data_IF_839272258327
#
_entry.id   IF_839272258327
#
_cell.length_a   1.000
_cell.length_b   1.000
_cell.length_c   1.000
_cell.angle_alpha   90.00
_cell.angle_beta   90.00
_cell.angle_gamma   90.00
#
_symmetry.space_group_name_H-M   'P 1'
#
loop_
_entity.id
_entity.type
_entity.pdbx_description
1 polymer ?
#
# COMPACT_ATOMS: atom_id res chain seq x y z
N UNK A 1 -17.47 20.80 -14.48
CA UNK A 1 -17.19 19.48 -15.43
C UNK A 1 -16.74 18.47 -14.31
N UNK A 2 -15.59 18.70 -13.76
CA UNK A 2 -14.87 17.64 -12.97
C UNK A 2 -15.44 17.93 -11.60
N UNK A 3 -15.85 17.91 -11.01
CA UNK A 3 -16.91 17.89 -10.13
C UNK A 3 -17.91 17.32 -9.98
N UNK A 4 -18.62 16.83 -11.45
CA UNK A 4 -19.66 16.18 -11.21
C UNK A 4 -19.17 14.57 -11.59
N UNK A 5 -17.95 14.52 -11.78
CA UNK A 5 -17.33 12.86 -11.86
C UNK A 5 -16.71 12.86 -10.86
N UNK A 6 -15.94 13.81 -10.10
CA UNK A 6 -15.75 13.58 -8.61
C UNK A 6 -16.77 13.26 -7.46
N UNK A 7 -18.01 13.53 -8.09
CA UNK A 7 -19.52 13.67 -6.63
C UNK A 7 -20.18 12.07 -7.40
N UNK A 8 -19.86 12.07 -8.59
CA UNK A 8 -20.43 10.59 -9.00
C UNK A 8 -19.67 9.30 -8.64
N UNK A 9 -18.35 9.55 -8.22
CA UNK A 9 -17.72 8.37 -7.38
C UNK A 9 -17.35 9.21 -5.95
N UNK A 10 -17.78 9.88 -5.40
CA UNK A 10 -17.89 10.21 -4.35
C UNK A 10 -18.92 9.06 -3.53
N UNK A 11 -20.47 9.77 -4.41
CA UNK A 11 -21.96 9.57 -4.18
C UNK A 11 -21.83 7.86 -4.44
N UNK A 12 -21.05 6.82 -4.17
CA UNK A 12 -20.62 5.29 -4.89
C UNK A 12 -20.54 4.42 -3.47
N UNK A 13 -20.08 5.42 -2.81
CA UNK A 13 -19.49 4.77 -1.44
C UNK A 13 -19.98 5.22 -0.05
N UNK A 14 -20.93 4.89 0.87
CA UNK A 14 -20.96 5.59 1.88
C UNK A 14 -19.87 5.58 2.96
N UNK A 15 -19.46 6.87 3.79
CA UNK A 15 -18.41 6.31 4.33
C UNK A 15 -19.04 5.69 6.12
N UNK A 16 -20.32 5.86 5.91
CA UNK A 16 -20.61 5.68 7.16
C UNK A 16 -21.70 4.08 7.00
N UNK A 17 -21.75 3.23 6.25
CA UNK A 17 -22.40 2.04 5.26
C UNK A 17 -21.86 1.28 6.73
N UNK A 18 -23.02 0.41 7.05
CA UNK A 18 -22.91 -0.41 7.98
C UNK A 18 -23.04 -1.88 7.50
N UNK A 19 -21.82 -3.18 7.40
CA UNK A 19 -21.88 -4.15 6.60
C UNK A 19 -23.03 -4.88 7.16
N UNK A 20 -23.67 -5.75 6.08
CA UNK A 20 -24.49 -6.96 6.60
C UNK A 20 -24.17 -8.01 7.78
N UNK A 21 -23.01 -8.11 7.72
CA UNK A 21 -21.81 -9.22 9.02
C UNK A 21 -21.13 -8.31 9.64
N UNK A 22 -22.17 -7.64 10.69
CA UNK A 22 -21.65 -6.61 11.50
C UNK A 22 -20.65 -6.88 12.56
N UNK A 23 -19.80 -8.10 12.43
CA UNK A 23 -18.55 -8.86 13.43
C UNK A 23 -17.43 -8.83 12.75
N UNK A 24 -16.59 -8.13 12.65
CA UNK A 24 -15.32 -8.28 11.89
C UNK A 24 -14.62 -9.59 12.12
N UNK A 25 -14.08 -9.96 11.03
CA UNK A 25 -13.86 -11.23 11.45
C UNK A 25 -12.55 -11.36 11.80
N UNK A 26 -12.27 -12.34 12.49
CA UNK A 26 -11.04 -12.81 13.10
C UNK A 26 -9.60 -13.19 12.19
N UNK A 27 -8.47 -12.62 12.32
CA UNK A 27 -7.40 -13.04 11.22
C UNK A 27 -7.20 -12.05 10.07
N UNK A 28 -6.19 -11.94 10.42
CA UNK A 28 -5.61 -10.38 9.48
C UNK A 28 -6.32 -10.66 7.92
N UNK A 29 -5.79 -11.63 7.41
CA UNK A 29 -6.20 -11.63 5.69
C UNK A 29 -7.72 -11.54 5.91
N UNK A 30 -8.62 -11.81 6.93
CA UNK A 30 -10.07 -12.05 6.73
C UNK A 30 -10.76 -10.27 6.53
N UNK A 31 -9.62 -9.54 7.79
CA UNK A 31 -10.41 -8.64 8.13
C UNK A 31 -10.15 -7.62 6.81
N UNK A 32 -9.05 -7.62 6.16
CA UNK A 32 -8.51 -7.09 4.95
C UNK A 32 -10.13 -7.32 3.69
N UNK A 33 -10.08 -8.36 3.77
CA UNK A 33 -10.80 -8.97 2.89
C UNK A 33 -12.17 -8.73 2.76
N UNK A 34 -12.63 -8.46 4.43
CA UNK A 34 -14.25 -7.81 4.93
C UNK A 34 -14.10 -6.54 4.32
N UNK A 35 -13.24 -5.69 4.50
CA UNK A 35 -13.33 -3.88 3.95
C UNK A 35 -13.48 -3.67 2.04
N UNK A 36 -12.42 -5.00 2.17
CA UNK A 36 -11.77 -4.83 0.80
C UNK A 36 -13.36 -5.53 -0.59
N UNK A 37 -14.01 -6.54 -0.09
CA UNK A 37 -14.97 -6.72 -0.57
C UNK A 37 -16.10 -5.60 -1.15
N UNK A 38 -15.82 -5.02 0.40
CA UNK A 38 -17.24 -4.01 0.06
C UNK A 38 -17.05 -2.76 -1.09
N UNK A 39 -15.49 -2.73 -1.27
CA UNK A 39 -15.37 -1.98 -2.46
C UNK A 39 -14.66 -2.37 -3.96
N UNK A 40 -15.62 -3.56 -3.87
CA UNK A 40 -14.92 -4.65 -4.50
C UNK A 40 -14.97 -4.37 -6.69
N UNK A 41 -16.38 -3.47 -6.55
CA UNK A 41 -16.00 -2.86 -8.11
C UNK A 41 -14.80 -1.35 -8.06
N UNK A 42 -14.74 -0.86 -7.58
CA UNK A 42 -13.36 0.31 -7.54
C UNK A 42 -12.21 -0.59 -7.76
N UNK A 43 -12.15 -1.62 -6.68
CA UNK A 43 -10.73 -2.34 -6.74
C UNK A 43 -10.20 -3.22 -8.13
N UNK A 44 -11.59 -3.75 -8.64
CA UNK A 44 -11.43 -4.19 -9.79
C UNK A 44 -10.94 -3.36 -11.11
N UNK A 45 -11.75 -2.39 -11.08
CA UNK A 45 -11.37 -1.23 -11.99
C UNK A 45 -9.81 -1.17 -12.06
N UNK A 46 -9.09 -0.46 -10.93
CA UNK A 46 -8.20 0.17 -10.61
C UNK A 46 -7.15 -1.30 -10.62
N UNK A 47 -7.20 -2.03 -10.43
CA UNK A 47 -6.51 -3.45 -10.86
C UNK A 47 -6.29 -3.96 -12.35
N UNK A 48 -7.12 -3.19 -12.73
CA UNK A 48 -7.36 -3.39 -14.61
C UNK A 48 -6.45 -2.12 -15.24
N UNK A 49 -6.56 -1.16 -14.54
CA UNK A 49 -5.60 0.18 -14.93
C UNK A 49 -4.65 0.12 -14.71
N UNK A 50 -4.43 -0.44 -13.43
CA UNK A 50 -2.80 -0.39 -13.15
C UNK A 50 -1.94 -2.12 -14.15
N UNK A 51 -2.43 -2.68 -14.36
CA UNK A 51 -2.60 -3.56 -15.34
C UNK A 51 -1.86 -2.54 -16.88
N UNK A 52 -3.13 -2.31 -17.54
CA UNK A 52 -2.28 -1.85 -18.74
C UNK A 52 -1.49 -0.64 -18.27
N UNK A 53 -1.30 0.03 -17.40
CA UNK A 53 -0.18 0.96 -16.82
C UNK A 53 1.24 -0.09 -17.03
N UNK A 54 1.17 -1.37 -16.57
CA UNK A 54 2.75 -1.83 -16.57
C UNK A 54 2.61 -2.74 -17.43
N UNK A 55 1.91 -2.89 -18.39
CA UNK A 55 1.71 -3.19 -19.85
C UNK A 55 2.47 -2.41 -20.67
N UNK A 56 2.03 -1.26 -20.77
CA UNK A 56 2.32 -0.15 -21.53
C UNK A 56 4.28 -0.11 -21.23
N UNK A 57 4.53 0.06 -19.95
CA UNK A 57 5.81 0.53 -19.46
C UNK A 57 6.68 -0.40 -19.56
N UNK A 58 6.00 -1.74 -20.07
CA UNK A 58 6.66 -3.49 -20.26
C UNK A 58 7.12 -3.29 -21.79
N UNK A 59 5.77 -2.20 -22.75
CA UNK A 59 6.10 -2.48 -23.69
C UNK A 59 7.17 -1.59 -24.37
N UNK A 60 7.49 -0.49 -23.64
CA UNK A 60 8.60 0.24 -23.99
C UNK A 60 9.72 -0.29 -24.33
N UNK A 61 10.42 -1.00 -23.51
CA UNK A 61 11.67 -1.41 -24.43
C UNK A 61 11.65 -2.39 -25.53
N UNK A 62 10.67 -2.40 -25.45
CA UNK A 62 10.13 -3.75 -26.62
C UNK A 62 10.21 -2.64 -28.04
N UNK A 63 9.05 -1.74 -27.85
CA UNK A 63 9.42 -0.50 -28.28
C UNK A 63 10.61 0.46 -29.30
N UNK A 64 11.72 0.47 -28.38
CA UNK A 64 12.87 1.00 -28.66
C UNK A 64 13.99 -0.17 -29.06
N UNK A 65 13.43 -1.77 -29.09
CA UNK A 65 14.11 -2.95 -29.79
C UNK A 65 13.91 -2.87 -31.42
N UNK A 66 12.45 -2.32 -31.40
CA UNK A 66 11.60 -2.49 -32.36
C UNK A 66 12.22 -1.81 -33.34
N UNK A 67 12.19 -0.21 -32.73
CA UNK A 67 13.12 0.73 -33.51
C UNK A 67 14.30 0.60 -33.98
N UNK A 68 15.37 0.37 -33.43
CA UNK A 68 16.89 -0.33 -33.88
C UNK A 68 16.65 -1.55 -34.38
N UNK A 69 15.89 -2.03 -34.54
CA UNK A 69 15.81 -3.08 -35.41
C UNK A 69 15.54 -2.76 -37.17
N UNK A 70 14.52 -1.62 -37.40
CA UNK A 70 13.44 -1.01 -38.28
C UNK A 70 14.29 -0.11 -38.92
N UNK A 71 14.97 0.70 -37.67
CA UNK A 71 16.69 1.75 -38.37
C UNK A 71 17.72 0.38 -39.20
N UNK A 72 17.72 -0.55 -38.53
CA UNK A 72 19.32 -1.63 -39.47
C UNK A 72 18.79 -2.03 -40.55
N UNK A 73 17.32 -2.00 -40.89
CA UNK A 73 16.84 -2.71 -42.14
C UNK A 73 16.63 -1.98 -43.12
N UNK A 74 16.79 -0.29 -42.88
CA UNK A 74 15.97 0.54 -43.63
C UNK A 74 16.94 1.61 -44.09
N UNK A 75 17.09 1.93 -45.48
CA UNK A 75 17.79 2.95 -46.26
C UNK A 75 17.69 4.22 -45.56
N UNK A 76 18.69 4.76 -45.54
CA UNK A 76 19.05 6.29 -45.28
C UNK A 76 18.03 7.38 -45.92
N UNK A 77 16.54 7.96 -45.17
CA UNK A 77 16.13 8.71 -46.07
C UNK A 77 14.35 7.97 -45.85
N UNK A 78 14.50 6.57 -46.31
CA UNK A 78 13.15 6.51 -46.14
C UNK A 78 12.46 5.91 -45.10
N UNK A 79 12.93 5.80 -43.65
CA UNK A 79 12.40 5.48 -42.41
C UNK A 79 11.25 6.18 -42.32
N UNK A 80 10.86 7.03 -42.21
CA UNK A 80 9.82 7.68 -41.65
C UNK A 80 8.15 7.05 -42.86
N UNK A 81 8.60 7.54 -43.91
CA UNK A 81 7.92 7.11 -45.32
C UNK A 81 7.18 5.40 -44.89
N UNK A 82 7.90 4.69 -44.79
CA UNK A 82 8.05 3.27 -45.00
C UNK A 82 7.00 3.06 -43.18
N UNK A 83 7.49 3.59 -42.06
CA UNK A 83 7.44 3.35 -40.69
C UNK A 83 6.61 4.27 -40.38
N UNK A 84 6.36 5.19 -41.05
CA UNK A 84 5.21 5.97 -39.91
C UNK A 84 4.11 5.99 -39.28
N UNK A 85 3.08 5.21 -39.69
CA UNK A 85 2.06 4.77 -39.55
C UNK A 85 2.47 3.69 -38.12
N UNK A 86 3.36 2.77 -38.18
CA UNK A 86 3.88 2.02 -36.83
C UNK A 86 4.61 3.41 -35.70
N UNK A 87 4.93 4.21 -35.93
CA UNK A 87 5.44 4.81 -35.30
C UNK A 87 4.30 5.92 -34.29
N UNK A 88 3.83 6.29 -35.49
CA UNK A 88 2.17 6.67 -34.61
C UNK A 88 1.21 5.89 -33.73
N UNK A 89 1.46 5.10 -34.19
CA UNK A 89 1.25 3.69 -33.20
C UNK A 89 1.48 3.60 -32.00
N UNK A 90 3.06 3.73 -32.04
CA UNK A 90 3.96 3.49 -30.63
C UNK A 90 3.66 4.91 -29.85
N UNK A 91 3.95 5.80 -30.87
CA UNK A 91 3.52 7.22 -29.99
C UNK A 91 2.20 7.60 -29.33
N UNK A 92 1.16 6.99 -29.84
CA UNK A 92 0.00 6.82 -28.93
C UNK A 92 -0.58 5.94 -27.98
N UNK A 93 0.24 5.16 -27.83
CA UNK A 93 0.48 3.65 -26.96
C UNK A 93 1.29 4.08 -25.82
N UNK A 94 1.96 5.49 -25.99
CA UNK A 94 3.34 5.79 -25.02
C UNK A 94 1.83 6.94 -24.16
N UNK A 95 1.08 7.79 -25.23
CA UNK A 95 0.41 8.61 -24.68
C UNK A 95 -0.90 7.85 -23.56
N UNK A 96 -0.96 7.03 -23.57
CA UNK A 96 -1.56 5.77 -22.87
C UNK A 96 -1.56 6.10 -21.35
N UNK A 97 0.04 5.81 -21.34
CA UNK A 97 0.84 6.11 -20.06
C UNK A 97 0.38 7.48 -19.50
N UNK A 98 0.11 8.85 -19.29
CA UNK A 98 0.11 9.19 -18.63
C UNK A 98 -2.18 9.13 -18.39
N UNK A 99 -2.41 9.30 -19.03
CA UNK A 99 -3.84 8.93 -19.09
C UNK A 99 -4.37 7.71 -18.04
N UNK A 100 -3.76 6.71 -17.81
CA UNK A 100 -3.99 5.64 -16.90
C UNK A 100 -3.41 6.05 -15.51
N UNK A 101 -2.42 6.90 -15.15
CA UNK A 101 -1.87 7.42 -14.07
C UNK A 101 -3.11 8.67 -13.55
N UNK A 102 -3.94 9.20 -14.37
CA UNK A 102 -4.91 9.82 -13.93
C UNK A 102 -5.73 9.42 -13.59
N UNK A 103 -6.70 8.44 -14.71
CA UNK A 103 -7.49 7.32 -14.04
C UNK A 103 -7.29 6.86 -12.62
N UNK A 104 -6.04 5.81 -12.42
CA UNK A 104 -5.96 5.50 -11.32
C UNK A 104 -5.73 6.17 -10.03
N UNK A 105 -5.60 7.91 -10.15
CA UNK A 105 -5.36 8.67 -9.45
C UNK A 105 -6.56 8.97 -9.02
N UNK A 106 -7.52 9.74 -10.07
CA UNK A 106 -9.15 9.95 -9.55
C UNK A 106 -9.71 8.68 -8.95
N UNK A 107 -9.70 7.77 -9.12
CA UNK A 107 -10.40 6.38 -8.59
C UNK A 107 -9.75 6.04 -7.10
N UNK A 108 -8.76 6.43 -6.95
CA UNK A 108 -7.72 6.08 -5.84
C UNK A 108 -7.96 6.89 -4.60
N UNK A 109 -8.13 8.83 -5.09
CA UNK A 109 -8.23 9.84 -4.53
C UNK A 109 -9.90 10.29 -4.07
N UNK A 110 -10.46 10.22 -5.12
CA UNK A 110 -11.82 10.19 -4.97
C UNK A 110 -12.88 8.96 -4.85
N UNK A 111 -12.46 7.89 -5.07
CA UNK A 111 -13.57 6.60 -4.79
C UNK A 111 -13.33 5.88 -3.46
N UNK A 112 -12.01 5.37 -3.34
CA UNK A 112 -11.37 4.36 -2.45
C UNK A 112 -10.66 5.23 -1.43
N UNK A 113 -9.84 6.21 -1.42
CA UNK A 113 -9.36 6.47 0.08
C UNK A 113 -10.38 7.07 1.18
N UNK A 114 -10.79 8.04 0.71
CA UNK A 114 -11.65 9.02 1.73
C UNK A 114 -12.25 7.74 2.72
N UNK A 115 -13.48 7.13 1.02
CA UNK A 115 -14.59 6.34 1.95
C UNK A 115 -14.30 5.10 2.51
N UNK A 116 -13.03 4.41 2.19
CA UNK A 116 -12.41 3.43 3.10
C UNK A 116 -11.71 3.76 4.44
N UNK A 117 -11.14 4.40 4.77
CA UNK A 117 -10.99 4.64 5.69
C UNK A 117 -11.91 5.15 6.69
N UNK A 118 -12.36 5.81 6.45
CA UNK A 118 -13.72 6.42 7.57
C UNK A 118 -15.08 5.11 7.40
N UNK A 119 -14.99 4.12 6.24
CA UNK A 119 -15.77 3.43 6.64
C UNK A 119 -14.93 2.28 7.66
N UNK A 120 -13.62 1.78 7.56
CA UNK A 120 -13.40 1.56 8.63
C UNK A 120 -12.77 1.65 9.83
N UNK A 121 -12.84 2.89 9.71
CA UNK A 121 -12.86 3.60 11.21
C UNK A 121 -14.37 3.13 12.00
N UNK A 122 -15.33 3.99 10.94
CA UNK A 122 -16.75 3.52 11.31
C UNK A 122 -17.44 2.52 12.28
N UNK A 123 -17.18 1.16 11.13
CA UNK A 123 -17.26 0.45 11.63
C UNK A 123 -16.69 -0.66 12.88
N UNK A 124 -15.10 0.12 12.78
CA UNK A 124 -14.57 -0.78 13.64
C UNK A 124 -15.24 0.21 14.81
N UNK A 125 -15.46 1.25 15.23
CA UNK A 125 -15.93 2.14 16.35
C UNK A 125 -17.36 1.84 16.83
N UNK A 126 -18.15 1.50 15.78
CA UNK A 126 -19.61 0.45 15.75
C UNK A 126 -19.85 -0.56 16.71
N UNK A 127 -17.94 -1.56 16.48
CA UNK A 127 -18.27 -2.62 16.69
C UNK A 127 -17.51 -2.43 18.62
N UNK A 128 -16.45 -1.66 18.29
CA UNK A 128 -16.11 -1.48 19.71
C UNK A 128 -17.27 -0.85 20.61
N UNK A 129 -17.82 -0.11 20.38
CA UNK A 129 -18.60 0.81 21.34
C UNK A 129 -19.74 -0.07 22.19
N UNK A 130 -19.74 -1.28 21.70
CA UNK A 130 -20.60 -2.35 22.02
C UNK A 130 -19.90 -3.64 22.87
N UNK A 131 -18.83 -3.53 23.30
CA UNK A 131 -18.09 -4.46 23.85
C UNK A 131 -18.41 -4.41 25.29
N UNK A 132 -18.48 -5.18 25.90
CA UNK A 132 -18.85 -5.04 27.53
C UNK A 132 -17.70 -4.17 28.28
N UNK A 133 -18.36 -3.72 29.64
CA UNK A 133 -17.71 -2.84 30.20
C UNK A 133 -16.55 -3.30 30.52
N UNK A 134 -16.19 -4.80 31.19
CA UNK A 134 -14.73 -5.09 31.03
C UNK A 134 -13.69 -5.02 30.26
N UNK A 135 -13.83 -4.66 28.93
CA UNK A 135 -13.31 -4.45 27.92
C UNK A 135 -12.61 -2.91 28.13
N UNK A 136 -13.42 -2.04 28.71
CA UNK A 136 -13.25 -0.71 28.80
C UNK A 136 -11.95 -0.71 30.14
N UNK A 137 -12.70 -1.40 31.09
CA UNK A 137 -11.47 -1.69 32.20
C UNK A 137 -10.18 -2.05 31.85
N UNK A 138 -10.20 -2.59 31.25
CA UNK A 138 -8.37 -3.47 30.80
C UNK A 138 -7.92 -2.94 29.96
N UNK A 139 -8.20 -1.79 29.34
CA UNK A 139 -7.65 -0.75 28.32
C UNK A 139 -7.92 0.32 28.38
N UNK A 140 -6.98 1.31 27.77
CA UNK A 140 -7.60 2.52 28.24
C UNK A 140 -8.09 3.34 26.88
N UNK A 141 -9.32 4.04 26.87
CA UNK A 141 -9.95 4.78 26.05
C UNK A 141 -8.67 5.55 24.82
N UNK A 142 -7.61 6.23 24.91
CA UNK A 142 -6.80 6.73 24.51
C UNK A 142 -6.09 5.88 23.46
N UNK A 143 -6.09 4.72 23.92
CA UNK A 143 -5.12 3.64 23.53
C UNK A 143 -5.77 2.81 22.20
N UNK A 144 -7.70 2.71 22.67
CA UNK A 144 -8.64 1.88 21.48
C UNK A 144 -8.66 2.47 20.88
N UNK A 145 -9.28 4.58 20.71
CA UNK A 145 -9.09 5.17 19.65
C UNK A 145 -8.08 5.15 18.56
N UNK A 146 -6.87 4.88 19.64
CA UNK A 146 -5.55 5.24 18.12
C UNK A 146 -5.68 4.09 17.58
N UNK A 147 -5.98 3.00 18.11
CA UNK A 147 -6.29 1.34 17.06
C UNK A 147 -6.67 2.24 16.44
N UNK A 148 -8.30 2.47 16.42
CA UNK A 148 -9.35 2.66 15.73
C UNK A 148 -9.09 3.54 14.44
N UNK A 149 -8.65 5.11 15.04
CA UNK A 149 -8.28 5.88 14.15
C UNK A 149 -7.25 5.34 13.03
N UNK A 150 -6.07 4.00 13.30
CA UNK A 150 -4.75 4.07 12.62
C UNK A 150 -4.64 2.94 11.94
N UNK A 151 -6.29 2.05 11.70
CA UNK A 151 -6.77 0.90 11.41
C UNK A 151 -7.08 1.14 10.01
N UNK A 152 -8.14 2.49 9.95
CA UNK A 152 -8.39 2.93 8.41
C UNK A 152 -7.01 3.38 7.60
N UNK A 153 -6.52 4.27 8.04
CA UNK A 153 -4.83 4.66 7.36
C UNK A 153 -4.49 3.17 7.11
N UNK A 154 -4.01 2.46 7.82
CA UNK A 154 -2.97 1.33 7.88
C UNK A 154 -3.33 0.56 6.50
N UNK A 155 -4.91 0.11 6.67
CA UNK A 155 -5.63 -1.12 5.67
C UNK A 155 -5.39 -0.02 4.43
N UNK A 156 -6.07 0.69 4.30
CA UNK A 156 -6.13 1.41 3.10
C UNK A 156 -4.49 1.55 2.41
N UNK A 157 -3.21 2.81 3.10
CA UNK A 157 -2.03 1.95 2.38
C UNK A 157 -1.42 0.99 2.16
N UNK A 158 -1.46 -0.14 3.27
CA UNK A 158 -1.20 -1.19 2.91
C UNK A 158 -1.85 -1.97 1.34
N UNK A 159 -3.50 -2.00 1.32
CA UNK A 159 -3.74 -2.63 0.04
C UNK A 159 -3.05 -1.50 -1.09
N UNK A 160 -2.95 -0.49 -1.01
CA UNK A 160 -2.82 1.02 -1.89
C UNK A 160 -1.41 0.29 -2.50
N UNK A 161 -0.63 0.00 -1.80
CA UNK A 161 1.38 -0.20 -1.90
C UNK A 161 0.86 -2.10 -2.55
N UNK A 162 0.11 -2.52 -1.97
CA UNK A 162 0.10 -4.23 -3.00
C UNK A 162 -0.39 -4.12 -4.27
N UNK A 163 -1.42 -2.75 -4.23
CA UNK A 163 -1.85 -2.80 -5.99
C UNK A 163 -0.36 -2.01 -6.84
N UNK A 164 0.07 -1.27 -6.00
CA UNK A 164 0.78 -0.09 -6.96
C UNK A 164 2.46 -1.02 -6.99
N UNK A 165 2.67 -1.41 -6.13
CA UNK A 165 4.06 -2.36 -6.27
C UNK A 165 3.66 -3.76 -6.74
N UNK A 166 3.55 -4.96 -5.74
CA UNK A 166 3.33 -6.08 -5.84
C UNK A 166 2.24 -6.52 -7.54
N UNK A 167 1.26 -6.26 -7.43
CA UNK A 167 0.46 -6.25 -9.07
C UNK A 167 0.73 -5.99 -10.03
N UNK A 168 1.74 -4.23 -10.01
CA UNK A 168 2.05 -3.57 -11.21
C UNK A 168 3.23 -4.61 -11.37
N UNK A 169 4.32 -4.74 -10.57
CA UNK A 169 5.60 -5.64 -10.79
C UNK A 169 5.23 -7.19 -11.53
N UNK A 170 3.86 -7.77 -11.19
CA UNK A 170 3.51 -9.20 -11.69
C UNK A 170 3.31 -9.31 -12.71
N UNK A 171 2.59 -7.62 -13.09
CA UNK A 171 1.90 -8.10 -14.40
C UNK A 171 3.29 -7.48 -15.54
N UNK A 172 3.89 -6.16 -14.99
CA UNK A 172 5.18 -6.19 -15.53
C UNK A 172 6.34 -7.26 -16.23
N UNK A 173 6.37 -8.16 -14.85
CA UNK A 173 7.31 -9.41 -15.18
C UNK A 173 6.77 -10.40 -15.90
N UNK A 174 5.22 -11.06 -15.38
CA UNK A 174 4.91 -11.71 -16.70
C UNK A 174 4.80 -10.77 -17.88
N UNK A 175 4.38 -9.57 -18.30
CA UNK A 175 4.67 -9.15 -20.02
C UNK A 175 6.15 -9.44 -20.42
N UNK A 176 7.39 -8.93 -19.69
CA UNK A 176 8.95 -9.38 -19.81
C UNK A 176 9.37 -10.74 -20.21
N UNK A 177 8.39 -11.61 -18.91
CA UNK A 177 9.11 -12.94 -19.32
C UNK A 177 8.40 -13.49 -20.73
N UNK A 178 7.30 -13.67 -21.02
CA UNK A 178 6.28 -13.59 -21.90
C UNK A 178 7.14 -13.33 -23.76
N UNK A 179 7.71 -11.98 -23.75
CA UNK A 179 8.35 -11.52 -24.25
C UNK A 179 9.68 -12.13 -25.09
N UNK A 180 10.74 -12.38 -23.48
CA UNK A 180 11.89 -12.88 -23.15
C UNK A 180 12.11 -14.12 -24.10
N UNK A 181 10.68 -15.02 -23.54
CA UNK A 181 10.21 -16.59 -24.02
C UNK A 181 10.45 -16.39 -25.54
N UNK A 182 10.22 -15.33 -26.23
CA UNK A 182 9.98 -15.31 -28.09
C UNK A 182 11.27 -15.18 -28.35
N UNK A 183 12.22 -14.58 -27.68
CA UNK A 183 13.28 -14.05 -28.55
C UNK A 183 14.64 -14.83 -28.43
N UNK A 184 15.06 -14.99 -27.31
CA UNK A 184 15.76 -15.92 -26.39
C UNK A 184 16.13 -16.43 -25.19
N UNK A 185 16.03 -18.30 -25.12
CA UNK A 185 15.62 -19.22 -24.21
C UNK A 185 16.64 -18.54 -23.14
N UNK A 186 18.01 -18.03 -23.99
CA UNK A 186 18.97 -17.66 -22.55
C UNK A 186 18.94 -16.91 -21.70
N UNK A 187 18.32 -15.51 -22.66
CA UNK A 187 18.24 -14.12 -21.68
C UNK A 187 16.91 -14.60 -20.95
N UNK A 188 16.00 -15.05 -21.16
CA UNK A 188 15.06 -15.70 -20.26
C UNK A 188 15.30 -16.45 -19.13
N UNK A 189 16.58 -17.58 -19.15
CA UNK A 189 17.24 -18.33 -18.13
C UNK A 189 18.36 -16.98 -17.28
N UNK A 190 18.52 -16.24 -17.94
CA UNK A 190 19.61 -15.13 -17.05
C UNK A 190 18.14 -14.37 -16.01
N UNK A 191 17.25 -13.75 -16.72
CA UNK A 191 16.40 -13.14 -16.25
C UNK A 191 15.27 -14.02 -14.74
N UNK A 192 15.66 -15.29 -15.33
CA UNK A 192 14.67 -16.33 -14.59
C UNK A 192 15.73 -16.35 -12.97
N UNK A 193 16.65 -16.75 -13.04
CA UNK A 193 18.19 -16.69 -11.90
C UNK A 193 17.71 -15.66 -11.36
N UNK A 194 17.54 -14.22 -11.98
CA UNK A 194 17.61 -13.12 -10.81
C UNK A 194 16.45 -12.84 -10.09
N UNK A 195 14.98 -13.45 -10.68
CA UNK A 195 13.77 -13.40 -10.19
C UNK A 195 14.13 -14.30 -8.68
N UNK A 196 14.50 -15.84 -9.09
CA UNK A 196 15.03 -17.10 -8.05
C UNK A 196 15.79 -15.82 -6.91
N UNK A 197 16.44 -15.45 -6.90
CA UNK A 197 17.42 -14.43 -6.01
C UNK A 197 16.78 -13.48 -5.30
N UNK A 198 15.68 -12.85 -6.08
CA UNK A 198 14.85 -11.95 -5.60
C UNK A 198 13.67 -12.43 -4.27
N UNK A 199 13.05 -13.48 -5.16
CA UNK A 199 12.17 -14.46 -4.13
C UNK A 199 12.94 -14.67 -3.10
N UNK A 200 14.15 -15.56 -3.10
CA UNK A 200 14.79 -15.76 -1.88
C UNK A 200 14.96 -15.05 -0.76
N UNK A 201 15.57 -13.52 -1.20
CA UNK A 201 15.90 -12.40 -0.51
C UNK A 201 14.04 -12.17 0.48
N UNK A 202 13.46 -12.13 -0.21
CA UNK A 202 11.75 -11.97 -0.46
C UNK A 202 11.64 -12.88 1.04
N UNK A 203 11.35 -13.80 0.92
CA UNK A 203 11.08 -15.23 1.52
C UNK A 203 11.96 -15.33 2.60
N UNK A 204 13.25 -14.63 2.83
CA UNK A 204 13.84 -14.88 4.19
C UNK A 204 13.86 -13.56 4.59
N UNK A 205 13.68 -12.72 4.01
CA UNK A 205 13.44 -11.03 4.91
C UNK A 205 12.06 -11.06 5.28
N UNK A 206 10.83 -11.33 4.60
CA UNK A 206 9.71 -10.78 4.70
C UNK A 206 9.06 -10.96 6.16
N UNK A 207 9.99 -12.32 6.42
CA UNK A 207 9.25 -12.91 7.84
C UNK A 207 9.30 -12.24 9.16
N UNK A 208 10.97 -12.31 9.09
CA UNK A 208 11.77 -10.92 10.12
C UNK A 208 11.03 -10.06 10.34
N UNK A 209 10.91 -8.99 9.23
CA UNK A 209 10.52 -7.82 9.04
C UNK A 209 9.07 -7.49 9.34
N UNK A 210 8.26 -8.57 9.27
CA UNK A 210 7.19 -8.66 9.86
C UNK A 210 6.64 -8.90 11.56
N UNK A 211 7.98 -9.56 11.75
CA UNK A 211 7.85 -10.52 13.12
C UNK A 211 8.66 -9.13 14.27
N UNK A 212 9.18 -8.52 13.82
CA UNK A 212 10.23 -6.68 14.29
C UNK A 212 9.20 -5.91 14.53
N UNK A 213 8.56 -5.59 13.25
CA UNK A 213 7.82 -4.41 13.11
C UNK A 213 6.70 -4.37 14.05
N UNK A 214 6.01 -6.09 14.12
CA UNK A 214 4.91 -6.26 15.41
C UNK A 214 5.66 -5.72 16.70
N UNK A 215 6.89 -6.48 17.04
CA UNK A 215 7.56 -5.79 18.39
C UNK A 215 7.50 -4.58 18.41
N UNK A 216 7.87 -3.54 17.33
CA UNK A 216 8.15 -1.86 17.49
C UNK A 216 7.06 -1.24 17.60
N UNK A 217 5.94 -1.59 16.89
CA UNK A 217 4.16 -1.40 17.11
C UNK A 217 3.79 -1.87 18.64
N UNK A 218 3.90 -2.57 19.32
CA UNK A 218 3.99 -3.02 20.87
C UNK A 218 4.43 -1.82 21.58
N UNK A 219 5.76 -1.59 21.16
CA UNK A 219 6.76 -0.81 22.28
C UNK A 219 6.29 0.68 21.84
N UNK A 220 5.35 1.21 20.78
CA UNK A 220 4.93 2.33 20.14
C UNK A 220 3.67 2.94 21.06
N UNK A 221 2.71 1.67 21.15
CA UNK A 221 1.73 1.84 22.02
C UNK A 221 1.76 1.83 23.81
N UNK A 222 3.24 1.49 23.90
CA UNK A 222 3.77 1.64 25.49
C UNK A 222 4.19 3.17 25.37
N UNK A 223 4.74 4.02 24.68
CA UNK A 223 5.81 5.36 24.72
C UNK A 223 4.29 5.78 24.69
N UNK A 224 3.25 6.00 23.52
CA UNK A 224 2.03 6.66 23.28
C UNK A 224 1.46 6.71 24.74
N UNK A 225 1.10 5.82 24.98
CA UNK A 225 -0.07 5.73 26.14
C UNK A 225 0.75 5.69 27.24
N UNK A 226 2.03 6.10 27.36
CA UNK A 226 2.56 6.77 28.44
C UNK A 226 2.22 8.16 28.29
N UNK A 227 2.79 8.61 27.32
CA UNK A 227 2.66 9.95 26.74
C UNK A 227 0.76 10.73 27.15
N UNK A 228 0.12 10.18 26.54
CA UNK A 228 -1.42 10.49 26.47
C UNK A 228 -1.63 10.00 28.43
N UNK A 229 -1.29 9.61 28.62
CA UNK A 229 -1.23 9.45 30.54
C UNK A 229 -0.86 10.52 30.82
N UNK A 230 0.88 10.73 30.84
CA UNK A 230 0.96 12.30 31.78
C UNK A 230 0.30 13.52 31.06
N UNK A 231 0.09 13.48 29.91
CA UNK A 231 -1.33 14.37 29.19
C UNK A 231 -2.91 14.57 29.97
N UNK A 232 -3.15 13.45 30.02
CA UNK A 232 -4.49 13.72 30.87
C UNK A 232 -4.21 13.55 32.27
N UNK A 233 -3.20 13.34 33.26
CA UNK A 233 -2.81 13.75 34.50
C UNK A 233 -2.23 14.82 34.38
N UNK A 234 -2.00 15.69 33.84
CA UNK A 234 -0.72 16.98 33.83
C UNK A 234 -1.16 17.85 35.31
N UNK A 235 -2.47 18.02 35.50
CA UNK A 235 -2.82 18.39 36.86
C UNK A 235 -2.15 18.05 37.80
N UNK A 236 -2.06 16.66 38.31
CA UNK A 236 -1.88 16.18 39.23
C UNK A 236 0.02 15.80 38.72
N UNK A 237 0.41 15.76 37.60
CA UNK A 237 1.91 15.60 37.69
C UNK A 237 2.36 17.15 37.60
N UNK A 238 1.83 18.10 37.73
CA UNK A 238 2.46 19.59 38.30
C UNK A 238 2.00 19.89 39.49
N UNK A 239 1.40 19.00 40.43
CA UNK A 239 1.29 19.61 41.69
C UNK A 239 1.69 18.51 42.98
N UNK A 240 1.79 17.34 42.00
CA UNK A 240 2.19 16.08 43.29
C UNK A 240 3.58 15.55 42.73
N UNK A 241 3.96 15.29 41.17
CA UNK A 241 4.74 15.02 41.08
C UNK A 241 6.81 15.25 41.04
N UNK A 242 7.64 14.90 41.84
CA UNK A 242 9.08 15.18 41.18
C UNK A 242 9.48 15.16 39.39
N UNK A 243 9.57 15.99 38.88
CA UNK A 243 9.89 15.81 37.98
C UNK A 243 10.87 14.74 37.14
N UNK A 244 11.62 14.60 38.11
CA UNK A 244 12.79 13.31 37.99
C UNK A 244 12.15 12.17 37.56
N UNK A 245 10.86 11.54 37.88
CA UNK A 245 10.91 10.42 38.25
C UNK A 245 9.59 10.26 36.81
N UNK A 246 8.78 11.01 36.61
CA UNK A 246 8.23 11.30 35.18
C UNK A 246 8.97 11.04 34.14
N UNK A 247 10.64 12.25 33.81
CA UNK A 247 11.02 12.02 32.93
C UNK A 247 11.68 10.45 32.52
N UNK A 248 12.03 9.69 33.83
CA UNK A 248 12.75 8.63 33.73
C UNK A 248 11.50 7.29 33.66
N UNK A 249 10.20 7.51 33.82
CA UNK A 249 9.43 6.91 33.73
C UNK A 249 9.08 6.80 32.16
N UNK A 250 9.07 8.15 31.25
CA UNK A 250 8.82 8.27 30.02
C UNK A 250 9.90 7.81 29.18
N UNK A 251 11.31 8.24 29.65
CA UNK A 251 12.29 8.25 28.49
C UNK A 251 12.73 6.87 28.78
N UNK A 252 12.85 6.02 29.77
CA UNK A 252 12.67 4.14 29.91
C UNK A 252 11.95 3.50 28.51
N UNK A 253 10.76 3.92 28.10
CA UNK A 253 9.65 3.68 27.39
C UNK A 253 10.19 3.76 25.78
N UNK A 254 10.79 5.32 25.65
CA UNK A 254 11.43 5.60 24.44
C UNK A 254 13.08 4.91 24.06
N UNK A 255 13.55 4.75 25.12
CA UNK A 255 15.03 3.84 24.95
C UNK A 255 14.32 2.59 24.90
N UNK A 256 13.35 1.63 25.19
CA UNK A 256 13.46 0.33 24.68
C UNK A 256 12.37 0.40 23.25
N UNK A 257 11.89 1.45 22.95
CA UNK A 257 11.55 1.41 21.44
C UNK A 257 12.37 1.62 20.38
N UNK A 258 13.53 2.73 21.03
CA UNK A 258 14.50 3.00 20.09
C UNK A 258 15.45 1.66 20.05
N UNK A 259 15.41 0.76 20.73
CA UNK A 259 16.49 -0.28 20.52
C UNK A 259 15.66 -1.19 19.85
N UNK A 260 14.33 -1.90 20.01
CA UNK A 260 13.91 -2.18 19.20
C UNK A 260 13.56 -1.81 17.58
N UNK A 261 14.11 -0.42 17.87
CA UNK A 261 13.38 0.01 16.11
C UNK A 261 14.70 -0.43 15.64
N UNK A 262 15.96 -0.59 16.06
CA UNK A 262 17.30 -0.44 15.97
C UNK A 262 17.44 -2.01 14.94
N UNK A 263 16.99 -2.60 16.00
CA UNK A 263 16.79 -3.98 15.68
C UNK A 263 15.92 -4.47 14.26
N UNK A 264 14.85 -3.54 13.69
CA UNK A 264 14.38 -4.05 12.74
C UNK A 264 15.15 -3.00 11.58
N UNK A 265 15.51 -1.64 11.88
CA UNK A 265 16.51 -1.50 11.02
C UNK A 265 17.79 -2.31 10.35
N UNK A 266 18.17 -2.84 11.49
CA UNK A 266 19.39 -3.86 10.85
C UNK A 266 19.11 -4.74 10.23
N UNK A 267 17.75 -5.38 9.92
CA UNK A 267 16.72 -6.34 9.37
C UNK A 267 17.03 -5.59 7.75
N UNK A 268 16.46 -4.33 7.55
CA UNK A 268 16.72 -3.72 6.36
C UNK A 268 18.31 -3.61 5.63
N UNK A 269 19.02 -3.40 6.23
CA UNK A 269 20.34 -3.29 5.99
C UNK A 269 21.16 -4.08 5.88
N UNK A 270 20.74 -5.49 6.68
CA UNK A 270 21.05 -6.92 5.82
C UNK A 270 20.29 -7.80 4.38
N UNK A 271 19.57 -7.28 4.43
CA UNK A 271 18.87 -7.82 2.79
C UNK A 271 19.40 -7.28 1.97
#
# INVERSE_FOLDING_TARGET
>A
MFDRIFTWFESRYSPVALADDRQPPMGLWRFYWYFIRQFRAAYRLRMIIVAVAAIIDAMLPIFVGMIVGLLASTGPGDFFAAHGPLLVLMAFVVLLRPLSMVVDALIRNHAIAPNLIDLIRWQSHWHVVRQDWSFFQNDFAGRIGTKVMQSGDSVEMSVNLTVDAVWYALVFVAVAIVVLARLDPLLLAVVAVWLVFYCLIFWSAMPRITQRSSQLSERWSQVSGRMVDSYTNILTLKTFSTGEHEDKYVSQAVVKHADTFYQLMRVFTLM
#
